data_IF_365868282127
#
_entry.id   IF_365868282127
#
_cell.length_a   1.000
_cell.length_b   1.000
_cell.length_c   1.000
_cell.angle_alpha   90.00
_cell.angle_beta   90.00
_cell.angle_gamma   90.00
#
_symmetry.space_group_name_H-M   'P 1'
#
loop_
_entity.id
_entity.type
_entity.pdbx_description
1 polymer ?
#
# COMPACT_ATOMS: atom_id res chain seq x y z
N UNK A 1 7.30 19.55 1.24
CA UNK A 1 6.71 18.87 0.10
C UNK A 1 5.49 20.04 -0.29
N UNK A 2 4.64 19.95 1.18
CA UNK A 2 3.31 20.42 1.09
C UNK A 2 2.11 19.64 1.00
N UNK A 3 2.24 18.58 1.59
CA UNK A 3 1.59 17.76 2.25
C UNK A 3 0.94 18.04 3.31
N UNK A 4 -0.56 17.73 3.77
CA UNK A 4 -1.26 17.74 4.60
C UNK A 4 -1.00 16.24 5.63
N UNK A 5 -0.47 15.48 5.13
CA UNK A 5 -0.20 14.43 5.99
C UNK A 5 0.59 13.03 5.29
N UNK A 6 1.00 12.45 5.99
CA UNK A 6 2.12 11.28 5.45
C UNK A 6 1.58 9.94 6.34
N UNK A 7 1.20 8.59 5.41
CA UNK A 7 0.84 7.54 6.17
C UNK A 7 2.73 6.85 6.62
N UNK A 8 2.96 6.60 7.73
CA UNK A 8 4.16 5.89 8.15
C UNK A 8 4.17 4.08 7.89
N UNK A 9 4.35 3.50 6.87
CA UNK A 9 4.20 2.08 6.66
C UNK A 9 5.63 1.39 6.71
N UNK A 10 5.67 1.13 7.89
CA UNK A 10 6.56 0.08 7.85
C UNK A 10 6.75 -1.05 7.94
N UNK A 11 7.44 -2.08 7.54
CA UNK A 11 7.50 -3.40 6.99
C UNK A 11 7.01 -4.62 8.57
N UNK A 12 6.24 -5.41 7.86
CA UNK A 12 5.66 -6.40 9.15
C UNK A 12 7.09 -7.26 8.99
N UNK A 13 7.25 -8.27 10.17
CA UNK A 13 8.34 -8.86 10.76
C UNK A 13 9.26 -9.84 10.27
N UNK A 14 8.05 -10.43 9.20
CA UNK A 14 8.41 -11.58 8.13
C UNK A 14 9.88 -10.98 7.63
N UNK A 15 9.57 -9.95 6.96
CA UNK A 15 10.79 -8.99 5.54
C UNK A 15 11.85 -8.36 6.65
N UNK A 16 12.67 -9.72 7.15
CA UNK A 16 13.91 -9.47 7.86
C UNK A 16 14.81 -8.71 7.45
N UNK A 17 15.14 -8.65 6.25
CA UNK A 17 15.85 -7.57 5.55
C UNK A 17 16.03 -5.92 5.59
N UNK A 18 14.59 -5.91 5.64
CA UNK A 18 14.06 -4.47 5.83
C UNK A 18 13.89 -4.43 7.65
N UNK A 19 14.57 -5.18 8.55
CA UNK A 19 14.37 -4.98 10.08
C UNK A 19 12.52 -4.76 10.30
N UNK A 20 12.15 -5.54 9.55
CA UNK A 20 10.53 -5.64 9.62
C UNK A 20 9.78 -5.77 11.54
N UNK A 21 8.88 -5.13 11.61
CA UNK A 21 8.33 -4.72 13.13
C UNK A 21 7.32 -5.97 13.33
N UNK A 22 7.76 -6.56 14.64
CA UNK A 22 7.03 -7.28 15.48
C UNK A 22 5.88 -6.40 16.25
N UNK A 23 5.28 -7.24 16.93
CA UNK A 23 4.16 -7.00 17.84
C UNK A 23 4.49 -5.73 18.69
N UNK A 24 5.35 -6.04 19.71
CA UNK A 24 6.13 -5.14 20.21
C UNK A 24 6.25 -3.89 19.93
N UNK A 25 7.47 -4.40 19.10
CA UNK A 25 8.25 -3.05 18.28
C UNK A 25 7.06 -2.42 17.20
N UNK A 26 5.95 -2.70 16.72
CA UNK A 26 5.18 -2.27 16.24
C UNK A 26 3.79 -0.81 17.46
N UNK A 27 3.75 -1.04 18.54
CA UNK A 27 3.09 -1.08 19.43
C UNK A 27 4.34 0.31 20.23
N UNK A 28 5.31 0.15 19.97
CA UNK A 28 6.75 1.24 20.49
C UNK A 28 6.84 2.18 19.61
N UNK A 29 6.28 2.13 17.71
CA UNK A 29 5.81 2.81 17.31
C UNK A 29 5.09 3.88 16.89
N UNK A 30 3.66 3.31 17.17
CA UNK A 30 2.40 3.93 17.16
C UNK A 30 2.54 4.42 18.28
N UNK A 31 3.46 4.15 19.79
CA UNK A 31 3.52 5.49 20.67
C UNK A 31 4.57 6.73 20.11
N UNK A 32 5.39 6.33 19.50
CA UNK A 32 6.54 7.71 18.98
C UNK A 32 5.69 8.00 17.93
N UNK A 33 4.52 7.65 16.83
CA UNK A 33 4.03 8.47 15.93
C UNK A 33 3.13 9.49 16.78
N UNK A 34 2.41 8.74 17.73
CA UNK A 34 1.49 9.64 18.55
C UNK A 34 1.99 11.48 19.17
N UNK A 35 3.33 10.64 19.90
CA UNK A 35 4.41 11.56 20.63
C UNK A 35 4.84 12.58 19.38
N UNK A 36 5.16 12.30 17.88
CA UNK A 36 5.32 13.44 17.14
C UNK A 36 4.22 14.22 16.89
N UNK A 37 3.28 13.61 16.45
CA UNK A 37 1.51 14.35 16.59
C UNK A 37 2.09 15.40 17.10
N UNK A 38 2.17 14.70 18.75
CA UNK A 38 1.67 16.21 19.60
C UNK A 38 2.81 17.28 19.56
N UNK A 39 4.01 16.81 19.05
CA UNK A 39 5.38 18.05 19.11
C UNK A 39 4.82 18.40 17.51
N UNK A 40 4.50 18.28 16.66
CA UNK A 40 3.84 19.16 15.32
C UNK A 40 3.25 19.29 15.54
N UNK A 41 2.08 19.55 16.61
CA UNK A 41 0.86 20.15 16.72
C UNK A 41 1.08 21.72 17.91
N UNK A 42 2.58 21.49 18.85
CA UNK A 42 2.43 21.99 19.81
C UNK A 42 3.42 23.01 18.77
N UNK A 43 4.47 22.70 17.61
CA UNK A 43 4.83 23.69 17.14
C UNK A 43 4.20 24.29 16.02
N UNK A 44 2.51 24.54 16.10
CA UNK A 44 1.49 25.17 15.29
C UNK A 44 1.74 24.78 13.33
N UNK A 45 2.17 23.38 13.14
CA UNK A 45 1.90 22.85 11.87
C UNK A 45 0.89 22.12 11.90
N UNK A 46 0.66 22.03 10.85
CA UNK A 46 -0.95 21.70 10.07
C UNK A 46 -0.17 20.41 9.20
N UNK A 47 0.06 19.23 9.62
CA UNK A 47 0.55 18.17 9.31
C UNK A 47 0.18 17.02 10.33
N UNK A 48 0.19 15.94 9.85
CA UNK A 48 -0.40 14.63 10.33
C UNK A 48 0.44 13.62 9.63
N UNK A 49 1.00 12.86 10.81
CA UNK A 49 1.69 11.00 10.56
C UNK A 49 0.37 10.17 11.14
N UNK A 50 -0.08 9.42 10.14
CA UNK A 50 -0.73 8.77 10.18
C UNK A 50 -0.26 7.30 10.14
N UNK A 51 -0.46 6.40 10.98
CA UNK A 51 -0.19 5.06 11.14
C UNK A 51 -0.46 3.80 10.28
N UNK A 52 0.92 3.27 9.40
CA UNK A 52 0.44 1.76 8.91
C UNK A 52 1.57 1.20 8.98
N UNK A 53 1.13 0.18 8.46
CA UNK A 53 1.50 -1.18 7.69
C UNK A 53 1.80 -1.56 6.74
N UNK A 54 3.43 -1.81 5.68
CA UNK A 54 3.01 -3.03 4.89
C UNK A 54 3.50 -4.18 5.30
N UNK A 55 2.15 -5.14 5.38
CA UNK A 55 2.41 -6.23 6.10
C UNK A 55 2.93 -7.53 4.72
N UNK A 56 3.42 -8.80 5.04
CA UNK A 56 3.62 -9.62 4.24
C UNK A 56 2.53 -10.57 3.93
N UNK A 57 2.32 -10.37 2.43
CA UNK A 57 0.73 -11.66 2.64
C UNK A 57 1.68 -12.94 2.24
N UNK A 58 1.79 -13.78 3.23
CA UNK A 58 1.87 -15.06 3.21
C UNK A 58 1.50 -16.32 2.33
N UNK A 59 2.24 -16.91 1.81
CA UNK A 59 2.18 -18.43 1.22
C UNK A 59 0.49 -19.24 0.78
N UNK A 60 -0.24 -18.96 1.70
CA UNK A 60 -1.20 -19.46 2.32
C UNK A 60 -2.38 -17.96 1.88
N UNK A 61 -2.56 -16.73 1.74
CA UNK A 61 -3.06 -15.68 1.34
C UNK A 61 -3.24 -15.04 2.81
N UNK A 62 -3.14 -15.04 4.20
CA UNK A 62 -3.04 -14.59 5.28
C UNK A 62 -1.99 -13.78 5.45
N UNK A 63 -2.21 -12.66 6.24
CA UNK A 63 -1.18 -11.57 6.37
C UNK A 63 -0.51 -11.64 7.64
N UNK A 64 0.85 -11.48 7.69
CA UNK A 64 1.97 -11.34 8.69
C UNK A 64 1.81 -10.26 9.91
N UNK A 65 0.36 -10.28 10.07
CA UNK A 65 0.29 -9.72 11.35
C UNK A 65 -0.87 -9.83 12.19
N UNK A 66 -1.17 -10.08 13.54
CA UNK A 66 -2.62 -10.62 14.17
C UNK A 66 -3.66 -9.30 13.77
N UNK A 67 -5.00 -9.40 13.63
CA UNK A 67 -5.93 -9.20 13.79
C UNK A 67 -6.32 -7.84 14.31
N UNK A 68 -5.78 -8.38 15.76
CA UNK A 68 -5.85 -7.25 17.18
C UNK A 68 -4.68 -6.10 16.48
N UNK A 69 -4.15 -6.24 16.04
CA UNK A 69 -2.90 -5.36 15.92
C UNK A 69 -3.25 -4.67 13.99
N UNK A 70 -3.50 -5.41 13.24
CA UNK A 70 -4.23 -4.52 12.15
C UNK A 70 -5.04 -3.44 12.34
N UNK A 71 -6.20 -3.74 13.61
CA UNK A 71 -7.34 -2.81 14.02
C UNK A 71 -6.64 -1.88 14.41
N UNK A 72 -5.32 -1.46 15.03
CA UNK A 72 -4.55 -0.96 15.60
C UNK A 72 -4.17 1.05 14.20
N UNK A 73 -4.22 0.21 13.25
CA UNK A 73 -3.83 0.97 12.26
C UNK A 73 -4.69 1.45 11.19
N UNK A 74 -3.98 2.76 11.59
CA UNK A 74 -5.16 3.93 10.20
C UNK A 74 -5.22 3.10 8.76
N UNK A 75 -3.87 2.30 8.13
CA UNK A 75 -3.68 2.21 6.79
C UNK A 75 -3.08 0.88 6.35
N UNK A 76 -3.39 -0.21 5.87
CA UNK A 76 -2.61 -1.31 5.92
C UNK A 76 -2.68 -1.47 4.21
N UNK A 77 -1.08 -1.42 4.32
CA UNK A 77 -0.94 -2.12 2.58
C UNK A 77 -0.21 -3.61 2.73
N UNK A 78 -0.94 -4.25 2.26
CA UNK A 78 -0.81 -5.51 2.00
C UNK A 78 0.17 -5.83 0.20
N UNK A 79 1.24 -6.74 0.76
CA UNK A 79 2.35 -6.99 -0.79
C UNK A 79 3.01 -8.30 -0.47
N UNK A 80 3.11 -8.87 -1.50
CA UNK A 80 4.16 -10.26 -1.63
C UNK A 80 5.89 -10.22 -1.93
N UNK A 81 5.95 -10.09 -0.82
CA UNK A 81 7.67 -10.25 -0.85
C UNK A 81 8.62 -11.41 -1.40
N UNK A 82 7.38 -12.63 -0.82
CA UNK A 82 8.27 -14.05 -1.13
C UNK A 82 7.69 -14.86 -1.96
N UNK A 83 8.53 -16.02 -2.82
CA UNK A 83 7.71 -16.77 -3.88
C UNK A 83 6.88 -15.97 -4.46
N UNK A 84 7.76 -14.87 -5.36
CA UNK A 84 7.33 -14.43 -6.42
C UNK A 84 7.08 -15.11 -7.62
N UNK A 85 7.50 -16.16 -7.64
CA UNK A 85 7.87 -17.08 -9.08
C UNK A 85 6.48 -18.20 -9.35
N UNK A 86 5.73 -17.67 -7.90
CA UNK A 86 4.23 -18.73 -7.47
C UNK A 86 3.78 -18.65 -8.99
N UNK A 87 3.04 -20.49 -9.27
CA UNK A 87 2.19 -20.50 -10.41
C UNK A 87 1.33 -19.35 -11.08
N UNK A 88 0.63 -18.75 -11.28
CA UNK A 88 -0.67 -17.90 -11.78
C UNK A 88 -1.68 -18.41 -10.63
N UNK A 89 -2.16 -19.29 -11.01
CA UNK A 89 -3.66 -19.62 -9.97
C UNK A 89 -3.02 -19.70 -8.62
N UNK A 90 -1.99 -20.09 -7.94
CA UNK A 90 -1.77 -20.04 -6.41
C UNK A 90 -1.49 -18.32 -6.25
N UNK A 91 -0.68 -18.08 -6.71
CA UNK A 91 -0.22 -16.50 -6.65
C UNK A 91 -2.12 -15.45 -6.90
N UNK A 92 -2.84 -15.74 -7.74
CA UNK A 92 -3.88 -15.23 -7.89
C UNK A 92 -4.83 -15.55 -6.13
N UNK A 93 -5.18 -16.89 -5.63
CA UNK A 93 -5.92 -17.33 -4.53
C UNK A 93 -5.11 -16.22 -3.41
N UNK A 94 -3.73 -16.29 -3.70
CA UNK A 94 -3.34 -16.15 -2.24
C UNK A 94 -3.65 -14.15 -2.59
N UNK A 95 -3.54 -13.41 -3.37
CA UNK A 95 -3.54 -11.99 -3.51
C UNK A 95 -5.55 -12.13 -3.07
N UNK A 96 -5.85 -13.00 -3.81
CA UNK A 96 -7.38 -12.86 -3.19
C UNK A 96 -7.79 -13.11 -2.17
N UNK A 97 -7.11 -14.37 -1.33
CA UNK A 97 -7.00 -14.23 0.31
C UNK A 97 -7.01 -13.18 1.00
N UNK A 98 -6.15 -12.61 0.62
CA UNK A 98 -5.45 -11.11 1.42
C UNK A 98 -6.32 -9.97 1.11
N UNK A 99 -6.78 -9.96 -0.26
CA UNK A 99 -7.99 -8.78 -0.56
C UNK A 99 -9.14 -8.87 0.14
N UNK A 100 -9.63 -10.25 0.25
CA UNK A 100 -10.92 -10.40 1.18
C UNK A 100 -10.73 -10.12 2.80
N UNK A 101 -9.83 -9.87 2.90
CA UNK A 101 -9.06 -9.42 4.66
C UNK A 101 -9.78 -8.30 4.76
N UNK A 102 -11.04 -8.00 5.92
CA UNK A 102 -11.72 -6.86 6.37
C UNK A 102 -10.57 -5.30 6.75
N UNK A 103 -9.12 -5.68 6.62
CA UNK A 103 -7.80 -4.79 7.03
C UNK A 103 -7.18 -4.14 6.44
N UNK A 104 -7.29 -4.61 5.03
CA UNK A 104 -6.39 -4.42 4.19
C UNK A 104 -7.15 -3.07 3.08
N UNK A 105 -6.39 -2.22 2.90
CA UNK A 105 -6.46 -1.53 2.52
C UNK A 105 -6.54 -1.05 0.99
N UNK A 106 -4.79 -1.46 1.24
CA UNK A 106 -4.01 -0.97 -0.07
C UNK A 106 -3.44 -2.55 -1.35
N UNK A 107 -3.35 -2.64 -2.15
CA UNK A 107 -2.79 -3.85 -2.55
C UNK A 107 -1.57 -3.30 -3.27
N UNK A 108 -0.06 -3.70 -1.94
CA UNK A 108 1.08 -3.21 -2.57
C UNK A 108 1.64 -3.66 -3.63
N UNK A 109 2.33 -3.08 -4.60
CA UNK A 109 3.14 -3.21 -5.70
C UNK A 109 2.71 -4.33 -6.35
N UNK A 110 1.50 -4.74 -6.68
CA UNK A 110 1.03 -6.05 -6.82
C UNK A 110 1.88 -7.24 -7.49
N UNK A 111 2.63 -6.62 -8.73
CA UNK A 111 3.32 -7.59 -9.46
C UNK A 111 4.98 -8.03 -8.86
N UNK A 112 5.04 -7.29 -7.90
CA UNK A 112 6.68 -7.24 -7.30
C UNK A 112 7.39 -7.10 -7.79
N UNK A 113 7.55 -6.56 -9.27
CA UNK A 113 9.19 -6.36 -10.56
C UNK A 113 9.67 -5.57 -9.70
N UNK A 114 10.66 -5.67 -10.40
CA UNK A 114 12.35 -4.90 -10.56
C UNK A 114 12.81 -4.51 -11.80
N UNK A 115 12.29 -3.37 -12.20
CA UNK A 115 12.98 -3.06 -13.84
C UNK A 115 14.37 -3.66 -13.88
N UNK A 116 14.64 -4.42 -15.30
CA UNK A 116 15.87 -4.86 -15.42
C UNK A 116 16.32 -5.86 -14.58
N UNK A 117 15.58 -6.55 -13.06
CA UNK A 117 16.55 -6.95 -12.04
C UNK A 117 15.39 -8.26 -12.30
N UNK A 118 14.35 -8.29 -11.90
CA UNK A 118 13.36 -9.00 -11.58
C UNK A 118 11.76 -9.14 -12.25
N UNK A 119 11.66 -10.13 -13.00
CA UNK A 119 10.44 -9.82 -13.47
C UNK A 119 9.23 -9.87 -12.94
N UNK A 120 7.90 -9.58 -13.19
CA UNK A 120 6.72 -9.25 -12.35
C UNK A 120 6.36 -10.72 -12.30
N UNK A 121 5.51 -11.04 -11.41
CA UNK A 121 4.71 -12.14 -10.55
C UNK A 121 3.69 -12.09 -11.99
N UNK A 122 3.04 -13.57 -12.07
CA UNK A 122 1.85 -13.97 -12.75
C UNK A 122 0.70 -13.91 -11.73
N UNK A 123 -0.09 -13.42 -12.11
CA UNK A 123 -1.42 -13.74 -11.43
C UNK A 123 -2.86 -13.15 -12.31
N UNK A 124 -4.22 -13.74 -12.03
CA UNK A 124 -4.99 -13.17 -12.72
C UNK A 124 -5.68 -11.94 -12.34
N UNK A 125 -5.33 -11.11 -13.45
CA UNK A 125 -5.70 -9.99 -13.44
C UNK A 125 -6.92 -9.47 -13.49
N UNK A 126 -7.72 -9.77 -14.04
CA UNK A 126 -9.30 -10.00 -13.65
C UNK A 126 -9.89 -10.19 -12.62
N UNK A 127 -9.72 -11.18 -12.35
CA UNK A 127 -10.26 -11.56 -11.07
C UNK A 127 -9.61 -11.00 -9.73
N UNK A 128 -8.41 -10.46 -9.43
CA UNK A 128 -7.60 -9.60 -8.56
C UNK A 128 -8.08 -8.06 -8.38
N UNK A 129 -8.10 -7.21 -9.86
CA UNK A 129 -8.98 -6.38 -9.94
C UNK A 129 -10.46 -6.07 -9.95
N UNK A 130 -11.05 -7.28 -9.92
CA UNK A 130 -12.56 -7.23 -9.90
C UNK A 130 -12.93 -7.64 -8.43
N UNK A 131 -11.82 -8.30 -7.42
CA UNK A 131 -11.85 -8.02 -5.83
C UNK A 131 -11.59 -6.98 -5.53
N UNK A 132 -10.65 -6.18 -5.88
CA UNK A 132 -10.25 -5.09 -5.85
C UNK A 132 -11.24 -4.02 -5.50
N UNK A 133 -12.27 -3.95 -6.36
CA UNK A 133 -13.38 -3.07 -6.81
C UNK A 133 -14.09 -3.58 -5.59
N UNK A 134 -14.10 -5.02 -5.45
CA UNK A 134 -15.44 -5.44 -4.47
C UNK A 134 -15.34 -4.86 -3.25
N UNK A 135 -13.98 -5.61 -2.98
CA UNK A 135 -13.87 -5.31 -1.38
C UNK A 135 -13.43 -3.53 -0.97
N UNK A 136 -12.97 -2.78 -2.10
CA UNK A 136 -13.22 -1.07 -1.80
C UNK A 136 -11.52 -1.17 -1.70
N UNK A 137 -10.40 -2.22 -1.93
CA UNK A 137 -9.42 -2.09 -1.48
C UNK A 137 -8.28 -1.80 -2.85
N UNK A 138 -7.65 -0.47 -2.68
CA UNK A 138 -7.26 0.22 -3.55
C UNK A 138 -5.94 -0.39 -4.41
N UNK A 139 -5.50 -0.63 -5.02
CA UNK A 139 -4.53 -0.39 -6.31
C UNK A 139 -3.62 0.35 -6.10
N UNK A 140 -2.31 -0.20 -5.27
CA UNK A 140 -0.76 0.70 -5.38
C UNK A 140 -0.50 1.55 -6.78
N UNK A 141 -0.12 2.47 -7.19
CA UNK A 141 0.54 2.99 -8.20
C UNK A 141 1.98 3.14 -7.90
N UNK A 142 3.04 2.34 -7.35
CA UNK A 142 4.46 2.29 -6.67
C UNK A 142 5.53 3.25 -7.84
N UNK A 143 5.66 4.03 -7.11
CA UNK A 143 6.77 5.72 -7.97
C UNK A 143 8.05 5.01 -7.55
N UNK A 144 8.26 4.10 -7.30
CA UNK A 144 9.49 3.65 -6.85
C UNK A 144 9.85 4.04 -8.25
N UNK A 145 11.42 4.42 -8.95
CA UNK A 145 11.71 4.11 -10.41
C UNK A 145 11.98 2.87 -10.89
N UNK A 146 12.42 1.80 -9.47
CA UNK A 146 13.02 0.66 -10.02
C UNK A 146 11.45 -0.90 -10.03
N UNK A 147 10.54 -0.06 -9.76
CA UNK A 147 9.25 -0.75 -9.74
C UNK A 147 8.77 -0.17 -10.86
N UNK A 148 7.89 1.20 -10.68
CA UNK A 148 6.79 1.86 -11.54
C UNK A 148 5.42 0.76 -11.68
N UNK A 149 5.12 0.02 -10.67
CA UNK A 149 4.21 -1.29 -10.54
C UNK A 149 3.02 -0.42 -10.10
N UNK A 150 1.61 -1.09 -10.75
CA UNK A 150 1.72 -2.03 -12.37
C UNK A 150 2.64 -1.76 -13.52
N UNK A 151 2.54 -2.67 -13.70
CA UNK A 151 2.67 -2.49 -15.29
C UNK A 151 1.44 -1.30 -16.53
N UNK A 152 2.25 -0.69 -16.97
CA UNK A 152 0.88 -0.01 -17.61
C UNK A 152 -0.37 -1.13 -18.39
N UNK A 153 -0.37 -2.17 -19.21
CA UNK A 153 -0.99 -2.65 -19.52
C UNK A 153 -2.32 -3.53 -17.80
N UNK A 154 -1.10 -3.60 -16.65
CA UNK A 154 -2.18 -3.87 -15.95
C UNK A 154 -2.51 -2.85 -15.07
N UNK A 155 -2.78 -1.82 -14.90
CA UNK A 155 -2.79 -0.93 -14.72
C UNK A 155 -4.26 0.06 -15.61
N UNK A 156 -4.18 -0.31 -17.33
CA UNK A 156 -5.25 -0.53 -17.61
C UNK A 156 -6.06 -1.50 -17.50
N UNK A 157 -6.44 -2.48 -17.08
CA UNK A 157 -7.11 -3.32 -16.69
C UNK A 157 -7.88 -2.96 -15.08
N UNK A 158 -7.02 -2.50 -14.12
CA UNK A 158 -7.28 -2.00 -12.73
C UNK A 158 -8.40 -0.93 -13.07
N UNK A 159 -7.71 0.09 -13.97
CA UNK A 159 -8.99 1.42 -14.34
C UNK A 159 -10.30 0.94 -15.14
N UNK A 160 -10.15 -0.19 -16.04
CA UNK A 160 -11.36 -1.33 -16.17
C UNK A 160 -12.59 -1.16 -15.42
N UNK A 161 -11.39 -2.13 -14.54
CA UNK A 161 -12.68 -2.66 -13.05
C UNK A 161 -12.84 -1.70 -12.19
N UNK A 162 -12.97 -0.28 -12.16
CA UNK A 162 -12.97 1.02 -11.66
C UNK A 162 -12.56 1.08 -10.27
N UNK A 163 -11.41 0.05 -9.73
CA UNK A 163 -10.67 -0.27 -8.57
C UNK A 163 -10.28 1.70 -7.95
N UNK A 164 -9.63 1.75 -6.91
CA UNK A 164 -9.46 2.84 -6.03
C UNK A 164 -7.55 3.01 -6.37
N UNK A 165 -7.49 3.67 -6.03
CA UNK A 165 -5.90 3.84 -6.22
C UNK A 165 -5.11 4.50 -5.15
N UNK A 166 -3.87 4.10 -4.65
CA UNK A 166 -3.13 5.07 -3.88
C UNK A 166 -1.96 5.22 -4.76
N UNK A 167 -1.13 6.38 -4.85
CA UNK A 167 0.26 6.35 -5.35
C UNK A 167 1.44 7.07 -3.96
N UNK A 168 2.02 5.73 -3.91
CA UNK A 168 3.20 6.07 -3.15
C UNK A 168 4.44 5.78 -3.77
N UNK A 169 5.06 6.74 -2.83
CA UNK A 169 6.17 6.21 -3.36
C UNK A 169 7.63 5.09 -2.87
N UNK A 170 7.02 4.40 -2.14
CA UNK A 170 7.97 3.32 -1.10
C UNK A 170 9.22 3.73 -0.83
N UNK A 171 9.31 4.80 -0.10
CA UNK A 171 10.28 5.75 0.47
C UNK A 171 11.01 5.05 1.57
N UNK A 172 12.22 5.05 1.54
CA UNK A 172 13.20 3.91 2.60
C UNK A 172 13.81 5.45 3.13
N UNK A 173 14.02 6.57 2.46
CA UNK A 173 15.00 7.68 2.72
C UNK A 173 14.15 8.83 2.46
N UNK A 174 14.37 9.62 3.21
CA UNK A 174 13.65 11.34 2.70
C UNK A 174 14.01 11.87 1.46
N UNK A 175 15.02 11.83 0.82
CA UNK A 175 15.14 12.08 -0.33
C UNK A 175 14.17 11.37 -1.58
N UNK A 176 13.68 10.03 -1.28
CA UNK A 176 12.99 9.62 -1.95
C UNK A 176 11.39 9.72 -1.76
N UNK A 177 11.14 10.71 -0.99
CA UNK A 177 9.72 11.52 -1.00
C UNK A 177 9.56 11.83 -2.86
N UNK A 178 10.73 12.34 -3.27
CA UNK A 178 10.92 13.11 -4.35
C UNK A 178 9.97 12.34 -5.73
N UNK A 179 10.12 10.78 -5.53
CA UNK A 179 9.48 9.89 -6.23
C UNK A 179 8.31 9.98 -6.75
N UNK A 180 7.11 10.57 -5.70
CA UNK A 180 5.81 10.92 -6.10
C UNK A 180 4.86 11.33 -7.10
N UNK A 181 5.86 12.72 -7.84
CA UNK A 181 5.86 12.66 -9.15
C UNK A 181 5.56 12.00 -10.19
N UNK A 182 6.30 10.65 -9.89
CA UNK A 182 6.66 9.85 -11.56
C UNK A 182 5.38 9.01 -11.21
N UNK A 183 4.76 8.41 -10.40
CA UNK A 183 3.82 7.82 -10.10
C UNK A 183 2.34 8.64 -10.38
N UNK A 184 2.40 9.93 -10.01
CA UNK A 184 1.52 11.11 -10.57
C UNK A 184 0.97 11.42 -12.04
N UNK A 185 2.70 10.97 -12.51
CA UNK A 185 2.59 11.55 -14.32
C UNK A 185 2.10 10.22 -14.91
N UNK A 186 2.06 8.71 -14.98
CA UNK A 186 1.61 7.54 -15.02
C UNK A 186 -0.07 7.33 -14.12
N UNK A 187 -0.58 7.98 -13.37
CA UNK A 187 -1.78 8.00 -13.51
C UNK A 187 -2.39 9.34 -14.46
N UNK A 188 -2.13 10.06 -14.67
CA UNK A 188 -2.54 11.08 -15.87
C UNK A 188 -2.44 10.71 -17.25
N UNK A 189 -1.19 9.97 -17.31
CA UNK A 189 -0.80 9.41 -18.37
C UNK A 189 -2.01 8.06 -19.12
N UNK A 190 -1.80 7.46 -18.17
CA UNK A 190 -3.20 6.44 -18.01
C UNK A 190 -4.67 7.08 -18.15
N UNK A 191 -4.74 8.04 -17.48
CA UNK A 191 -6.28 8.32 -17.31
C UNK A 191 -7.00 7.94 -16.09
N UNK A 192 -5.99 7.82 -15.07
CA UNK A 192 -6.99 7.39 -13.77
C UNK A 192 -7.89 8.27 -13.33
N UNK A 193 -9.15 7.83 -13.31
CA UNK A 193 -9.73 9.41 -12.38
C UNK A 193 -9.78 9.84 -10.91
N UNK A 194 -9.71 11.15 -10.86
CA UNK A 194 -8.93 11.61 -9.80
C UNK A 194 -9.71 11.30 -8.56
N UNK A 195 -11.36 11.38 -8.18
CA UNK A 195 -11.92 11.06 -7.69
C UNK A 195 -11.84 9.51 -7.29
N UNK A 196 -10.78 9.08 -7.70
CA UNK A 196 -10.63 7.47 -7.44
C UNK A 196 -9.20 7.08 -6.81
N UNK A 197 -8.16 8.38 -6.51
CA UNK A 197 -7.39 8.50 -5.86
C UNK A 197 -7.56 8.80 -4.47
N UNK A 198 -6.98 7.76 -3.64
CA UNK A 198 -7.28 7.93 -1.60
C UNK A 198 -5.99 9.12 -1.61
N UNK A 199 -4.77 9.32 -2.33
CA UNK A 199 -4.30 10.32 -1.64
C UNK A 199 -4.76 11.83 -2.09
N UNK A 200 -6.12 12.33 -2.57
CA UNK A 200 -6.59 12.88 -3.01
C UNK A 200 -7.29 13.21 -1.72
N UNK A 201 -7.77 12.83 -1.18
CA UNK A 201 -8.58 13.42 0.52
C UNK A 201 -7.83 13.75 1.51
N UNK A 202 -8.95 14.14 2.22
CA UNK A 202 -8.00 14.61 3.52
C UNK A 202 -7.59 13.74 4.72
N UNK A 203 -6.50 13.80 5.71
CA UNK A 203 -6.56 12.63 5.95
C UNK A 203 -7.88 12.32 7.04
N UNK A 204 -9.14 12.97 7.68
CA UNK A 204 -9.90 12.49 7.97
C UNK A 204 -11.11 11.94 6.83
N UNK A 205 -11.15 12.24 5.53
CA UNK A 205 -11.98 11.39 4.60
C UNK A 205 -10.99 10.24 4.30
N UNK A 206 -9.29 9.78 4.46
CA UNK A 206 -8.64 8.68 4.26
C UNK A 206 -9.32 7.98 5.26
N UNK A 207 -9.06 8.29 6.69
CA UNK A 207 -9.51 7.34 7.42
C UNK A 207 -11.55 6.88 8.01
N UNK A 208 -11.99 7.66 7.31
CA UNK A 208 -13.59 7.04 7.03
C UNK A 208 -13.36 6.56 5.27
N UNK A 209 -12.66 6.77 4.63
CA UNK A 209 -12.20 5.56 3.60
C UNK A 209 -12.17 4.00 4.19
N UNK A 210 -10.66 4.21 4.84
CA UNK A 210 -10.19 2.73 5.39
C UNK A 210 -11.31 2.27 6.29
N UNK A 211 -12.00 3.16 7.21
CA UNK A 211 -12.86 2.35 7.97
C UNK A 211 -13.82 1.77 7.31
N UNK A 212 -14.67 2.31 5.89
CA UNK A 212 -15.65 1.72 5.08
C UNK A 212 -15.50 0.67 3.80
N UNK A 213 -14.06 0.15 3.84
CA UNK A 213 -13.56 -0.55 3.07
C UNK A 213 -14.30 -2.20 3.96
#
# INVERSE_FOLDING_TARGET
IGHEYMVQTDHSARLTIAHGLNEQRLTQQLDRIAEVNDEIAAAGHDFRILSGMEVDILEDGSLDLADHMLERLDVVVASVHSKLRMDRTQMTERMLMAIASPHVDILGHCTGRMIGKRPPSEFDADYVFAACAQFGTAVEINCRPERLDPPRELLDVAIEYGCWFSIDSDAHATGQLEWQPLGCDRAAERGVPIDRIVNTLSADDLLAWTASA
#
